data_IF_909926756385
#
_entry.id   IF_909926756385
#
_cell.length_a   1.000
_cell.length_b   1.000
_cell.length_c   1.000
_cell.angle_alpha   90.00
_cell.angle_beta   90.00
_cell.angle_gamma   90.00
#
_symmetry.space_group_name_H-M   'P 1'
#
loop_
_entity.id
_entity.type
_entity.pdbx_description
1 polymer ?
#
# COMPACT_ATOMS: atom_id res chain seq x y z
N UNK A 1 5.18 14.81 4.40
CA UNK A 1 4.79 15.78 3.72
C UNK A 1 4.17 15.34 2.43
N UNK A 2 3.31 15.08 2.12
CA UNK A 2 2.15 14.87 0.86
C UNK A 2 1.65 15.59 -0.50
N UNK A 3 1.62 15.62 -1.55
CA UNK A 3 0.57 16.38 -2.35
C UNK A 3 -0.23 15.10 -3.26
N UNK A 4 -1.54 14.77 -2.88
CA UNK A 4 -2.23 15.96 -2.44
C UNK A 4 -1.87 15.39 -0.80
N UNK A 5 -2.13 16.53 0.17
CA UNK A 5 -2.74 16.20 1.90
C UNK A 5 -3.60 15.12 2.46
N UNK A 6 -2.94 14.44 3.33
CA UNK A 6 -4.18 13.86 4.05
C UNK A 6 -5.13 14.39 4.34
N UNK A 7 -6.30 14.43 4.61
CA UNK A 7 -7.54 14.76 5.05
C UNK A 7 -8.50 14.66 5.89
N UNK A 8 -9.27 14.61 6.55
CA UNK A 8 -10.32 14.11 7.44
C UNK A 8 -11.20 13.02 7.10
N UNK A 9 -11.65 12.50 8.67
CA UNK A 9 -12.40 11.78 8.51
C UNK A 9 -13.72 11.52 7.13
N UNK A 10 -14.12 12.92 7.52
CA UNK A 10 -15.38 13.06 6.36
C UNK A 10 -14.69 12.36 4.45
N UNK A 11 -13.92 13.27 4.36
CA UNK A 11 -13.23 12.72 3.02
C UNK A 11 -12.26 11.06 2.59
N UNK A 12 -11.94 10.93 3.89
CA UNK A 12 -11.84 9.62 4.34
C UNK A 12 -13.04 8.15 3.95
N UNK A 13 -14.12 8.73 4.73
CA UNK A 13 -15.80 8.19 4.42
C UNK A 13 -16.38 8.06 3.45
N UNK A 14 -16.06 8.92 2.75
CA UNK A 14 -16.29 9.18 0.95
C UNK A 14 -15.82 8.29 0.07
N UNK A 15 -14.27 8.48 0.31
CA UNK A 15 -13.55 7.46 -0.38
C UNK A 15 -13.55 6.05 0.19
N UNK A 16 -13.74 5.74 0.56
CA UNK A 16 -14.56 4.19 1.03
C UNK A 16 -15.86 4.20 0.81
N UNK A 17 -16.76 5.09 0.84
CA UNK A 17 -17.89 4.40 0.23
C UNK A 17 -17.88 4.72 -1.46
N UNK A 18 -16.81 5.50 -1.77
CA UNK A 18 -16.70 5.29 -3.60
C UNK A 18 -15.91 3.83 -4.18
N UNK A 19 -15.58 3.43 -2.68
CA UNK A 19 -14.97 2.02 -3.06
C UNK A 19 -15.76 0.64 -3.02
N UNK A 20 -16.79 0.89 -1.87
CA UNK A 20 -18.26 -0.25 -1.87
C UNK A 20 -19.15 0.26 -3.21
N UNK A 21 -19.68 1.31 -3.48
CA UNK A 21 -20.06 1.87 -4.97
C UNK A 21 -19.63 1.82 -6.25
N UNK A 22 -18.34 1.50 -6.05
CA UNK A 22 -17.65 1.23 -7.52
C UNK A 22 -17.44 2.60 -8.54
N UNK A 23 -17.49 3.56 -7.73
CA UNK A 23 -17.09 5.00 -8.09
C UNK A 23 -15.54 4.94 -8.28
N UNK A 24 -14.91 4.34 -7.21
CA UNK A 24 -13.71 4.19 -7.12
C UNK A 24 -13.26 2.58 -7.73
N UNK A 25 -12.83 2.50 -8.92
CA UNK A 25 -12.66 0.92 -9.11
C UNK A 25 -10.99 0.56 -9.20
N UNK A 26 -10.36 1.38 -8.58
CA UNK A 26 -8.67 0.87 -8.70
C UNK A 26 -8.05 1.73 -7.15
N UNK A 27 -7.07 1.12 -6.19
CA UNK A 27 -5.95 1.52 -4.95
C UNK A 27 -4.74 1.66 -5.83
N UNK A 28 -4.23 2.82 -5.68
CA UNK A 28 -2.83 3.18 -6.14
C UNK A 28 -1.96 3.35 -5.11
N UNK A 29 -0.80 3.30 -5.05
CA UNK A 29 0.32 3.19 -4.11
C UNK A 29 0.69 5.12 -3.89
N UNK A 30 1.03 5.55 -5.02
CA UNK A 30 1.93 6.72 -5.40
C UNK A 30 3.38 6.81 -4.42
N UNK A 31 3.98 5.70 -4.42
CA UNK A 31 5.22 5.32 -4.31
C UNK A 31 5.92 6.33 -4.59
N UNK A 32 6.54 7.42 -3.26
CA UNK A 32 7.01 8.18 -3.75
C UNK A 32 8.65 8.36 -3.18
N UNK A 33 9.91 7.38 -3.09
CA UNK A 33 10.77 7.47 -1.98
C UNK A 33 11.46 8.58 -2.70
N UNK A 34 11.58 8.84 -0.89
CA UNK A 34 13.22 10.29 -1.18
C UNK A 34 13.85 9.92 -0.03
N UNK A 35 15.02 10.06 -0.32
CA UNK A 35 16.32 10.40 1.11
C UNK A 35 15.55 11.02 1.97
N UNK A 36 16.52 10.43 3.50
CA UNK A 36 16.54 11.25 4.89
C UNK A 36 16.86 12.68 4.50
N UNK A 37 17.70 12.79 3.87
CA UNK A 37 18.15 14.38 3.67
C UNK A 37 16.75 15.13 3.31
N UNK A 38 16.48 15.13 1.93
CA UNK A 38 14.90 15.43 1.05
C UNK A 38 14.14 15.64 1.86
N UNK A 39 13.99 14.76 3.24
CA UNK A 39 12.59 14.52 3.59
C UNK A 39 13.15 15.86 5.19
N UNK A 40 14.42 16.18 5.53
CA UNK A 40 14.49 16.61 7.08
C UNK A 40 14.88 18.54 6.54
N UNK A 41 14.19 18.58 5.19
CA UNK A 41 14.79 19.66 4.91
C UNK A 41 12.97 20.90 5.43
N UNK A 42 12.34 20.34 6.26
CA UNK A 42 11.21 21.55 6.97
C UNK A 42 10.64 21.25 6.24
N UNK A 43 9.17 21.64 6.60
CA UNK A 43 7.96 21.37 5.78
C UNK A 43 8.21 22.62 4.51
N UNK A 44 8.41 23.42 4.42
CA UNK A 44 8.46 24.14 3.09
C UNK A 44 9.39 23.42 1.99
N UNK A 45 10.70 23.09 2.24
CA UNK A 45 11.78 22.38 1.48
C UNK A 45 11.91 21.16 1.23
N UNK A 46 10.99 20.23 2.21
CA UNK A 46 10.98 18.68 1.85
C UNK A 46 10.63 18.26 0.92
N UNK A 47 10.88 17.62 -0.11
CA UNK A 47 9.67 16.87 -1.18
C UNK A 47 8.79 16.15 -0.44
N UNK A 48 7.97 15.91 -2.01
CA UNK A 48 6.84 15.53 -1.26
C UNK A 48 6.38 14.38 -1.63
N UNK A 49 6.00 13.19 -0.79
CA UNK A 49 5.88 11.65 -1.22
C UNK A 49 6.30 10.99 0.07
N UNK A 50 5.55 9.84 -0.11
CA UNK A 50 5.82 8.71 1.31
C UNK A 50 5.95 7.22 0.49
N UNK A 51 6.29 6.48 0.87
CA UNK A 51 7.02 4.85 0.45
C UNK A 51 5.46 4.42 0.64
N UNK A 52 5.55 3.23 0.00
CA UNK A 52 3.78 2.78 0.06
C UNK A 52 3.63 1.30 -0.18
N UNK A 53 4.66 0.98 -1.29
CA UNK A 53 4.49 -0.16 -2.26
C UNK A 53 4.40 -1.52 -0.92
N UNK A 54 5.41 -1.40 0.34
CA UNK A 54 5.33 -2.42 0.50
C UNK A 54 4.65 -2.70 1.98
N UNK A 55 3.97 -1.31 2.22
CA UNK A 55 3.12 -0.90 3.11
C UNK A 55 1.42 -1.21 2.78
N UNK A 56 0.94 -1.23 1.32
CA UNK A 56 0.09 -1.26 0.96
C UNK A 56 -1.39 -2.27 1.08
N UNK A 57 -0.60 -3.47 0.63
CA UNK A 57 -1.84 -4.16 1.46
C UNK A 57 -1.24 -5.10 2.39
N UNK A 58 -1.17 -4.87 3.34
CA UNK A 58 -1.04 -4.70 4.71
C UNK A 58 -1.89 -3.86 5.44
N UNK A 59 -1.62 -3.12 5.00
CA UNK A 59 -2.77 -1.84 6.14
C UNK A 59 -3.61 -1.94 5.23
N UNK A 60 -4.37 -2.06 4.06
CA UNK A 60 -5.26 -2.41 3.80
C UNK A 60 -5.98 -3.51 3.55
N UNK A 61 -5.45 -4.20 3.73
CA UNK A 61 -6.16 -5.39 4.49
C UNK A 61 -6.41 -5.51 6.00
N UNK A 62 -5.26 -4.77 7.04
CA UNK A 62 -6.17 -4.82 8.63
C UNK A 62 -6.84 -3.71 8.05
N UNK A 63 -6.88 -2.56 7.93
CA UNK A 63 -8.28 -1.73 8.01
C UNK A 63 -9.66 -1.58 7.22
N UNK A 64 -9.40 -2.03 6.34
CA UNK A 64 -10.63 -2.67 5.34
C UNK A 64 -11.30 -4.22 5.59
N UNK A 65 -10.23 -4.64 5.30
CA UNK A 65 -10.46 -6.16 5.43
C UNK A 65 -11.00 -7.15 6.92
N UNK A 66 -10.07 -6.75 7.69
CA UNK A 66 -10.32 -7.23 8.81
C UNK A 66 -11.48 -6.49 9.66
N UNK A 67 -11.37 -5.65 9.21
CA UNK A 67 -12.95 -4.64 9.82
C UNK A 67 -14.28 -5.00 9.34
N UNK A 68 -13.86 -5.79 8.24
CA UNK A 68 -15.27 -6.01 7.15
C UNK A 68 -16.16 -5.07 6.73
N UNK A 69 -14.93 -4.22 5.97
CA UNK A 69 -15.62 -2.97 5.14
C UNK A 69 -15.85 -3.70 3.47
N UNK A 70 -14.74 -4.19 3.33
CA UNK A 70 -14.37 -4.86 1.76
C UNK A 70 -14.27 -6.35 2.38
N UNK A 71 -14.35 -7.42 0.95
CA UNK A 71 -13.81 -8.53 0.86
C UNK A 71 -12.67 -8.67 0.99
N UNK A 72 -12.15 -9.39 1.03
CA UNK A 72 -10.15 -9.98 0.49
C UNK A 72 -10.32 -10.02 -0.64
N UNK A 73 -11.53 -10.64 -2.13
CA UNK A 73 -11.61 -10.59 -2.89
C UNK A 73 -11.80 -9.11 -3.73
N UNK A 74 -12.67 -8.35 -3.09
CA UNK A 74 -12.43 -6.97 -3.38
C UNK A 74 -11.65 -5.98 -3.33
N UNK A 75 -10.37 -6.26 -2.74
CA UNK A 75 -9.27 -5.87 -2.54
C UNK A 75 -8.48 -5.94 -3.74
N UNK A 76 -8.51 -7.46 -3.58
CA UNK A 76 -7.78 -8.12 -4.72
C UNK A 76 -7.96 -7.67 -5.82
N UNK A 77 -9.33 -7.27 -6.15
CA UNK A 77 -10.16 -6.39 -7.49
C UNK A 77 -9.56 -5.16 -7.57
N UNK A 78 -9.12 -4.26 -6.65
CA UNK A 78 -9.30 -3.19 -6.47
C UNK A 78 -7.77 -2.78 -6.81
N UNK A 79 -6.61 -3.68 -6.51
CA UNK A 79 -5.07 -3.79 -6.60
C UNK A 79 -4.88 -4.46 -7.79
N UNK A 80 -5.19 -5.28 -7.91
CA UNK A 80 -4.60 -6.50 -8.91
C UNK A 80 -5.17 -5.98 -10.14
N UNK A 81 -6.85 -7.01 -9.95
CA UNK A 81 -7.19 -7.30 -11.43
C UNK A 81 -7.73 -6.09 -12.14
N UNK A 82 -8.46 -5.15 -11.30
CA UNK A 82 -9.15 -4.04 -12.35
C UNK A 82 -7.23 -2.70 -12.71
N UNK A 83 -6.42 -2.63 -12.29
CA UNK A 83 -5.35 -2.04 -12.86
C UNK A 83 -5.15 -3.00 -13.70
N UNK A 84 -4.59 -4.04 -13.37
CA UNK A 84 -4.53 -4.93 -15.13
C UNK A 84 -5.07 -5.15 -16.32
N UNK A 85 -6.40 -5.34 -15.95
CA UNK A 85 -7.47 -4.94 -16.90
C UNK A 85 -7.04 -3.66 -17.42
N UNK A 86 -7.34 -2.29 -16.53
CA UNK A 86 -7.48 -1.19 -17.39
C UNK A 86 -6.48 -1.04 -18.12
N UNK A 87 -4.78 -1.31 -17.92
CA UNK A 87 -3.88 -0.69 -18.26
C UNK A 87 -2.81 -1.87 -19.07
N UNK A 88 -4.28 -3.27 -19.59
CA UNK A 88 -3.81 -4.36 -20.35
C UNK A 88 -1.90 -4.72 -20.18
N UNK A 89 -2.08 -5.16 -18.62
CA UNK A 89 -0.94 -5.59 -18.03
C UNK A 89 -1.12 -6.67 -17.90
N UNK A 90 -0.11 -7.88 -18.39
CA UNK A 90 0.01 -8.94 -18.68
C UNK A 90 0.05 -9.91 -17.43
N UNK A 91 -0.38 -11.13 -17.14
CA UNK A 91 0.00 -11.52 -15.88
C UNK A 91 1.43 -12.00 -15.64
N UNK A 92 2.20 -12.02 -15.17
CA UNK A 92 3.55 -12.72 -15.12
C UNK A 92 3.98 -12.30 -13.17
N UNK A 93 3.16 -12.43 -12.21
CA UNK A 93 3.37 -12.70 -11.14
C UNK A 93 2.32 -12.65 -10.12
N UNK A 94 3.25 -13.76 -8.56
CA UNK A 94 2.22 -14.03 -7.77
C UNK A 94 2.58 -13.59 -6.39
N UNK A 95 2.02 -12.62 -5.54
CA UNK A 95 2.42 -12.73 -4.49
C UNK A 95 2.01 -13.09 -3.39
N UNK A 96 2.88 -13.98 -2.47
CA UNK A 96 2.06 -14.75 -1.18
C UNK A 96 2.05 -13.52 0.05
N UNK A 97 1.37 -13.77 0.54
CA UNK A 97 1.26 -13.33 2.39
C UNK A 97 0.54 -14.24 3.17
N UNK A 98 1.35 -13.92 4.25
CA UNK A 98 0.97 -14.70 5.42
C UNK A 98 -0.15 -13.62 6.11
N UNK A 99 -1.78 -13.97 5.98
CA UNK A 99 -2.92 -13.17 6.58
C UNK A 99 -2.93 -13.08 7.96
N UNK A 100 -2.20 -14.00 8.99
CA UNK A 100 -2.46 -14.75 10.40
C UNK A 100 -1.51 -13.68 10.98
N UNK A 101 -0.05 -13.14 10.29
CA UNK A 101 0.96 -12.82 10.92
C UNK A 101 0.86 -11.35 11.32
N UNK A 102 0.55 -10.90 13.01
CA UNK A 102 0.61 -9.75 13.12
C UNK A 102 2.11 -8.64 13.57
N UNK A 103 2.10 -7.88 12.79
CA UNK A 103 3.53 -7.25 13.05
C UNK A 103 3.70 -5.57 12.95
N UNK A 104 4.63 -4.95 13.42
CA UNK A 104 4.85 -3.93 12.83
C UNK A 104 5.44 -3.15 12.49
N UNK A 105 4.99 -2.34 11.29
CA UNK A 105 5.57 -1.63 10.35
C UNK A 105 6.97 -1.27 10.88
N UNK A 106 8.15 -1.56 10.33
CA UNK A 106 9.50 -0.77 10.55
C UNK A 106 9.81 -0.44 9.34
N UNK A 107 9.90 1.27 9.26
CA UNK A 107 10.94 1.66 7.81
C UNK A 107 12.17 1.32 7.86
N UNK A 108 12.90 0.93 8.66
CA UNK A 108 14.27 -0.06 8.24
C UNK A 108 14.34 -1.38 7.87
N UNK A 109 13.04 -1.55 7.82
CA UNK A 109 13.51 -3.16 7.09
C UNK A 109 12.64 -3.17 5.48
N UNK A 110 12.62 -1.92 5.39
CA UNK A 110 11.71 -1.65 3.42
C UNK A 110 12.96 -2.72 3.07
N UNK A 111 12.77 -2.46 1.96
CA UNK A 111 13.93 -3.40 0.41
C UNK A 111 13.75 -1.47 0.05
N UNK A 112 13.08 -0.77 -0.40
CA UNK A 112 12.94 0.58 -0.99
C UNK A 112 13.97 1.63 -0.13
N UNK A 113 14.79 2.30 -0.50
CA UNK A 113 15.58 3.09 0.07
C UNK A 113 15.46 4.55 0.71
N UNK A 114 13.95 4.87 0.52
CA UNK A 114 12.96 5.56 1.10
C UNK A 114 12.53 5.47 2.60
N UNK A 115 12.53 5.69 3.27
CA UNK A 115 11.96 5.20 5.08
C UNK A 115 10.77 6.40 5.78
N UNK A 116 10.39 7.47 4.61
CA UNK A 116 9.04 7.81 4.92
C UNK A 116 8.03 7.45 4.56
N UNK A 117 7.18 6.93 6.00
CA UNK A 117 5.82 6.18 5.79
C UNK A 117 4.71 7.07 6.84
N UNK A 118 4.23 7.15 7.15
CA UNK A 118 2.55 7.25 8.00
C UNK A 118 2.45 6.46 8.73
N UNK A 119 2.70 5.28 8.59
CA UNK A 119 2.22 3.96 9.25
C UNK A 119 3.36 3.21 10.00
N UNK A 120 4.68 4.20 10.13
CA UNK A 120 5.72 3.80 10.76
C UNK A 120 4.95 3.45 12.28
N UNK A 121 5.60 1.84 12.83
CA UNK A 121 5.12 1.22 13.92
C UNK A 121 3.72 0.96 14.25
N UNK A 122 3.18 1.43 13.42
CA UNK A 122 1.51 0.59 13.10
C UNK A 122 1.43 -0.95 12.85
N UNK A 123 0.39 -1.70 13.92
CA UNK A 123 0.39 -2.96 13.64
C UNK A 123 -0.55 -2.99 12.42
N UNK A 124 0.01 -4.23 11.94
CA UNK A 124 -0.63 -4.91 11.06
C UNK A 124 -0.73 -6.40 10.53
N UNK A 125 -1.21 -6.76 9.64
CA UNK A 125 -1.49 -7.78 9.33
C UNK A 125 -1.19 -8.51 7.95
N UNK A 126 -0.69 -9.79 6.85
CA UNK A 126 -0.57 -9.86 5.67
C UNK A 126 0.31 -9.30 5.24
N UNK A 127 1.65 -9.95 6.41
CA UNK A 127 2.93 -10.24 5.94
C UNK A 127 3.58 -10.47 4.11
N UNK A 128 4.07 -9.78 3.83
CA UNK A 128 4.10 -10.18 2.67
C UNK A 128 5.89 -11.61 2.85
N UNK A 129 5.25 -12.94 1.81
CA UNK A 129 6.47 -13.81 2.65
C UNK A 129 7.10 -14.45 0.90
N UNK A 130 6.84 -13.91 0.09
CA UNK A 130 7.33 -14.49 -1.24
C UNK A 130 6.62 -13.61 -2.10
N UNK A 131 7.59 -13.30 -3.49
CA UNK A 131 6.90 -12.45 -4.56
C UNK A 131 8.15 -13.59 -5.85
N UNK A 132 7.36 -13.82 -6.25
CA UNK A 132 7.43 -14.46 -8.08
C UNK A 132 6.73 -13.99 -8.72
N UNK A 133 8.27 -13.72 -10.19
CA UNK A 133 7.71 -13.18 -11.52
C UNK A 133 8.32 -14.08 -12.65
N UNK A 134 7.84 -14.56 -13.40
CA UNK A 134 8.08 -15.11 -14.62
C UNK A 134 8.77 -16.57 -14.05
N UNK A 135 7.78 -16.95 -13.41
CA UNK A 135 8.38 -18.48 -12.57
C UNK A 135 9.58 -17.99 -11.56
N UNK A 136 9.93 -17.18 -11.51
CA UNK A 136 11.10 -17.01 -10.46
C UNK A 136 10.48 -16.60 -9.59
N UNK A 137 11.13 -17.00 -7.82
CA UNK A 137 11.47 -16.37 -6.85
C UNK A 137 12.06 -15.16 -6.80
N UNK A 138 11.78 -13.61 -7.16
CA UNK A 138 12.49 -12.37 -7.40
C UNK A 138 12.28 -11.79 -5.73
N UNK A 139 11.70 -12.56 -4.64
CA UNK A 139 11.80 -12.20 -3.63
C UNK A 139 11.61 -13.06 -2.51
N UNK A 140 11.70 -13.54 -1.41
CA UNK A 140 11.57 -14.16 0.11
C UNK A 140 12.02 -13.82 1.14
N UNK A 141 11.26 -13.80 2.06
CA UNK A 141 11.58 -13.24 3.66
C UNK A 141 12.52 -14.53 3.89
#
# INVERSE_FOLDING_TARGET
KMNPPLRGKEDREALIGGLLDGTIDMIATDHAPHSAEEKSRGLEKSLMGVVGLETAFPVLYTYLVKEGIISLEKLVELMSVNPRKRFHIEDSGICVYDLGKEYAIDPNEFETKGRSTPFSGRKVYGENIMTVIGGKIAWRK
#
